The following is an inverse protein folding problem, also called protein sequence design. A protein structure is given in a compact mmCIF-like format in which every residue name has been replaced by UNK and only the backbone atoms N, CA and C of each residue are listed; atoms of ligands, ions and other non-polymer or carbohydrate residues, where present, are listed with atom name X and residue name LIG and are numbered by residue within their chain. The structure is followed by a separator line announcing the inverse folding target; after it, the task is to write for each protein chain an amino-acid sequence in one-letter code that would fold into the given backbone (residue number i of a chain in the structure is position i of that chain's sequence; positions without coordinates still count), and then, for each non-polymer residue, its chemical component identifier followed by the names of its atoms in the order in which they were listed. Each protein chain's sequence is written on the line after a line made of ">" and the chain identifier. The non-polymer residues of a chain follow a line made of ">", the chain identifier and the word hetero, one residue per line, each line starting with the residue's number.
data_IF_925023816267
#
_entry.id   IF_925023816267
#
_cell.length_a   1.000
_cell.length_b   1.000
_cell.length_c   1.000
_cell.angle_alpha   90.00
_cell.angle_beta   90.00
_cell.angle_gamma   90.00
#
_symmetry.space_group_name_H-M   'P 1'
#
loop_
_entity.id
_entity.type
_entity.pdbx_description
1 polymer ?
#
# COMPACT_ATOMS: atom_id res chain seq x y z
N UNK A 1 -11.34 69.88 24.05
CA UNK A 1 -11.45 69.10 23.13
C UNK A 1 -10.95 67.80 23.65
N UNK A 2 -11.13 66.55 23.97
CA UNK A 2 -10.25 65.19 24.33
C UNK A 2 -10.33 64.25 22.80
N UNK A 3 -9.34 64.25 22.57
CA UNK A 3 -9.38 62.78 21.40
C UNK A 3 -9.05 61.57 21.78
N UNK A 4 -9.83 60.45 21.64
CA UNK A 4 -10.17 59.39 22.27
C UNK A 4 -9.65 58.73 21.32
N UNK A 5 -8.08 58.06 21.02
CA UNK A 5 -7.69 57.08 20.27
C UNK A 5 -8.16 55.43 20.81
N UNK A 6 -9.02 55.29 19.76
CA UNK A 6 -9.38 53.81 20.47
C UNK A 6 -8.11 52.65 19.52
N UNK A 7 -7.69 51.89 20.42
CA UNK A 7 -6.88 50.97 19.76
C UNK A 7 -7.24 49.78 19.30
N UNK A 8 -7.53 49.52 18.46
CA UNK A 8 -8.22 47.82 17.93
C UNK A 8 -6.86 46.93 17.30
N UNK A 9 -7.36 46.05 19.02
CA UNK A 9 -6.26 45.15 18.80
C UNK A 9 -6.58 43.60 18.38
N UNK A 10 -5.63 43.26 17.11
CA UNK A 10 -5.56 42.23 16.48
C UNK A 10 -5.29 41.22 17.30
N UNK A 11 -6.29 40.39 17.76
CA UNK A 11 -5.91 38.97 18.10
C UNK A 11 -5.25 38.14 17.31
N UNK A 12 -4.27 37.80 16.84
CA UNK A 12 -3.41 36.83 16.17
C UNK A 12 -4.05 35.33 16.83
N UNK A 13 -5.07 34.72 15.86
CA UNK A 13 -5.02 33.03 16.54
C UNK A 13 -3.68 32.44 15.99
N UNK A 14 -2.62 32.46 17.15
CA UNK A 14 -1.96 31.04 17.39
C UNK A 14 -2.32 29.45 16.99
N UNK A 15 -2.28 29.30 15.90
CA UNK A 15 -2.78 27.79 15.57
C UNK A 15 -1.50 27.08 15.82
N UNK A 16 -1.80 26.45 17.02
CA UNK A 16 -0.43 25.53 17.69
C UNK A 16 -0.24 24.35 16.61
N UNK A 17 0.72 23.37 17.06
CA UNK A 17 1.01 22.21 16.07
C UNK A 17 -0.62 21.26 16.33
N UNK A 18 -1.12 21.29 15.45
CA UNK A 18 -2.34 20.39 15.51
C UNK A 18 -1.48 19.08 16.33
N UNK A 19 -1.76 18.35 17.46
CA UNK A 19 -1.37 16.98 18.26
C UNK A 19 -1.82 16.14 17.08
N UNK A 20 -0.61 15.25 16.65
CA UNK A 20 -1.25 14.20 16.22
C UNK A 20 -2.09 13.60 16.74
N UNK A 21 -3.01 12.74 16.54
CA UNK A 21 -4.11 12.07 17.06
C UNK A 21 -3.60 10.77 17.35
N UNK A 22 -3.60 10.07 19.28
CA UNK A 22 -2.54 9.40 19.38
C UNK A 22 -3.73 7.83 18.90
N UNK A 23 -2.61 6.86 18.15
CA UNK A 23 -2.20 5.91 17.52
C UNK A 23 -3.53 5.01 18.20
N UNK A 24 -4.58 4.42 17.68
CA UNK A 24 -5.40 3.62 18.69
C UNK A 24 -5.25 1.95 18.00
N UNK A 25 -4.54 1.43 18.83
CA UNK A 25 -4.12 -0.38 18.14
C UNK A 25 -5.24 -1.18 18.97
N UNK A 26 -5.48 -2.39 18.03
CA UNK A 26 -6.30 -3.57 18.81
C UNK A 26 -5.85 -4.51 18.20
N UNK A 27 -6.48 -5.52 18.35
CA UNK A 27 -6.78 -6.89 17.30
C UNK A 27 -8.36 -6.95 17.10
N UNK A 28 -8.83 -7.34 15.96
CA UNK A 28 -9.61 -7.73 15.28
C UNK A 28 -10.04 -9.50 14.48
N UNK A 29 -10.87 -10.19 15.23
CA UNK A 29 -10.87 -11.64 15.02
C UNK A 29 -11.68 -12.06 13.84
N UNK A 30 -11.21 -12.02 12.61
CA UNK A 30 -11.95 -12.26 11.44
C UNK A 30 -11.57 -13.80 10.98
N UNK A 31 -12.43 -14.92 10.45
CA UNK A 31 -12.07 -16.25 9.55
C UNK A 31 -10.93 -17.07 10.45
N UNK A 32 -11.05 -16.95 11.51
CA UNK A 32 -10.30 -17.89 12.32
C UNK A 32 -8.71 -17.18 12.95
N UNK A 33 -8.65 -15.97 12.55
CA UNK A 33 -7.30 -15.19 12.93
C UNK A 33 -7.92 -13.99 13.46
N UNK A 34 -6.82 -13.76 14.45
CA UNK A 34 -6.92 -12.63 15.57
C UNK A 34 -5.70 -11.35 15.01
N UNK A 35 -6.43 -10.47 13.90
CA UNK A 35 -5.45 -9.88 12.89
C UNK A 35 -4.90 -8.48 14.03
N UNK A 36 -3.94 -7.91 13.69
CA UNK A 36 -3.31 -6.78 14.68
C UNK A 36 -3.71 -5.61 13.78
N UNK A 37 -3.99 -4.43 14.19
CA UNK A 37 -4.30 -3.37 13.12
C UNK A 37 -3.92 -2.25 13.81
N UNK A 38 -3.43 -0.91 13.12
CA UNK A 38 -3.22 0.84 13.83
C UNK A 38 -4.38 1.45 13.26
N UNK A 39 -4.67 2.39 14.06
CA UNK A 39 -5.20 3.31 13.04
C UNK A 39 -4.40 5.10 13.83
N UNK A 40 -4.07 5.59 12.30
CA UNK A 40 -3.35 6.71 12.72
C UNK A 40 -3.67 7.85 11.87
N UNK A 41 -4.37 9.14 12.47
CA UNK A 41 -4.33 10.36 11.85
C UNK A 41 -6.22 10.71 11.79
N UNK A 42 -6.53 11.31 11.13
CA UNK A 42 -7.95 11.20 10.68
C UNK A 42 -8.12 12.26 8.89
N UNK A 43 -9.43 12.10 9.09
CA UNK A 43 -9.90 12.31 7.37
C UNK A 43 -10.46 11.05 6.73
N UNK A 44 -10.10 11.30 4.85
CA UNK A 44 -10.38 9.99 4.44
C UNK A 44 -9.63 8.23 4.87
N UNK A 45 -10.40 7.04 4.84
CA UNK A 45 -10.05 6.27 5.36
C UNK A 45 -8.96 5.63 4.04
N UNK A 46 -7.75 5.26 4.66
CA UNK A 46 -6.84 4.54 3.60
C UNK A 46 -6.13 3.13 4.53
N UNK A 47 -6.40 2.20 3.82
CA UNK A 47 -5.80 0.49 4.10
C UNK A 47 -4.74 0.92 3.29
N UNK A 48 -3.41 0.17 4.75
CA UNK A 48 -1.97 0.40 4.45
C UNK A 48 -1.53 -0.97 4.77
N UNK A 49 -1.13 -1.62 3.87
CA UNK A 49 -0.71 -3.50 3.80
C UNK A 49 1.06 -3.26 3.56
N UNK A 50 1.35 -3.87 4.35
CA UNK A 50 2.90 -4.48 4.01
C UNK A 50 3.45 -5.22 3.67
N UNK A 51 4.87 -5.47 2.86
CA UNK A 51 5.45 -6.50 2.26
C UNK A 51 5.40 -7.62 3.56
N UNK A 52 5.91 -9.39 2.51
CA UNK A 52 6.61 -10.50 2.87
C UNK A 52 6.86 -9.81 3.94
N UNK A 53 7.35 -10.91 4.92
CA UNK A 53 8.36 -11.24 6.13
C UNK A 53 8.68 -9.81 7.00
N UNK A 54 7.73 -8.80 6.62
CA UNK A 54 7.40 -7.53 7.15
C UNK A 54 6.61 -7.44 8.33
N UNK A 55 5.75 -5.96 8.58
CA UNK A 55 5.13 -5.71 9.66
C UNK A 55 4.74 -4.26 9.59
N UNK A 56 3.70 -3.39 9.84
CA UNK A 56 3.34 -2.33 10.27
C UNK A 56 4.58 -1.31 10.05
N UNK A 57 5.42 -1.87 10.96
CA UNK A 57 6.71 -1.27 11.53
C UNK A 57 7.48 -0.82 10.03
N UNK A 58 7.55 -1.30 9.00
CA UNK A 58 8.29 -1.09 7.46
C UNK A 58 7.85 0.88 7.21
N UNK A 59 6.73 1.09 7.60
CA UNK A 59 6.51 2.24 7.00
C UNK A 59 6.61 3.19 8.09
N UNK A 60 6.86 2.72 8.98
CA UNK A 60 7.07 3.94 10.15
C UNK A 60 7.94 5.38 9.77
N UNK A 61 8.22 5.22 8.63
CA UNK A 61 9.47 6.34 8.21
C UNK A 61 8.22 7.30 7.66
N UNK A 62 7.70 6.72 6.73
CA UNK A 62 6.03 7.63 5.49
C UNK A 62 4.87 7.55 6.33
N UNK A 63 4.64 6.98 7.65
CA UNK A 63 3.12 7.05 7.98
C UNK A 63 3.00 8.50 8.68
N UNK A 64 3.40 9.25 9.09
CA UNK A 64 3.65 10.45 9.99
C UNK A 64 3.09 11.30 8.27
N UNK A 65 3.46 10.94 7.46
CA UNK A 65 3.31 11.92 6.40
C UNK A 65 1.73 11.31 5.41
N UNK A 66 1.36 9.81 5.35
CA UNK A 66 0.25 9.17 4.87
C UNK A 66 -0.69 9.49 5.95
N UNK A 67 -0.47 9.93 7.43
CA UNK A 67 -1.35 9.89 8.32
C UNK A 67 -2.06 11.50 8.47
N UNK A 68 -0.83 12.44 7.88
CA UNK A 68 -1.53 14.04 8.21
C UNK A 68 -2.65 14.48 7.97
N UNK A 69 -3.24 13.61 6.63
CA UNK A 69 -4.98 14.45 6.22
C UNK A 69 -5.45 13.00 6.25
N UNK A 70 -5.07 12.03 6.32
CA UNK A 70 -5.76 10.34 5.91
C UNK A 70 -5.83 9.91 7.65
N UNK A 71 -6.97 8.87 7.68
CA UNK A 71 -7.21 8.12 8.70
C UNK A 71 -6.11 6.47 7.95
N UNK A 72 -5.11 6.66 8.48
CA UNK A 72 -4.23 5.18 7.63
C UNK A 72 -5.05 3.88 8.67
N UNK A 73 -5.33 2.96 8.57
CA UNK A 73 -5.91 1.75 8.68
C UNK A 73 -4.76 0.74 8.22
N UNK A 74 -3.68 0.85 9.22
CA UNK A 74 -2.58 -0.46 9.41
C UNK A 74 -2.65 -1.58 9.58
N UNK A 75 -2.49 -2.42 8.96
CA UNK A 75 -2.89 -3.98 8.82
C UNK A 75 -1.86 -5.25 9.18
N UNK A 76 -1.64 -5.47 10.28
CA UNK A 76 -0.21 -6.77 10.10
C UNK A 76 -1.18 -8.25 9.82
N UNK A 77 -0.51 -8.31 8.23
CA UNK A 77 -1.34 -9.24 7.76
C UNK A 77 -0.84 -10.88 8.01
N UNK A 78 -1.71 -11.84 7.83
CA UNK A 78 -1.66 -13.49 8.26
C UNK A 78 0.07 -13.68 8.50
N UNK A 79 0.02 -14.22 9.66
CA UNK A 79 1.28 -14.79 10.38
C UNK A 79 2.62 -13.44 9.85
N UNK A 80 2.19 -12.47 10.20
CA UNK A 80 3.47 -11.66 10.14
C UNK A 80 2.93 -10.31 11.56
N UNK A 81 4.01 -9.95 11.58
CA UNK A 81 4.11 -8.68 12.70
C UNK A 81 3.48 -9.38 13.85
N UNK A 82 2.44 -8.82 14.64
CA UNK A 82 1.38 -9.24 15.55
C UNK A 82 0.34 -10.07 15.08
N UNK A 83 -0.10 -10.29 14.45
CA UNK A 83 -0.66 -11.19 13.73
C UNK A 83 -0.21 -13.03 13.42
N UNK A 84 -0.80 -13.45 14.61
CA UNK A 84 -0.14 -14.97 15.02
C UNK A 84 -0.28 -15.74 13.02
N UNK A 85 0.22 -16.78 12.84
CA UNK A 85 0.33 -17.36 11.75
C UNK A 85 -0.89 -18.67 11.65
N UNK A 86 -1.25 -18.96 12.56
CA UNK A 86 -2.52 -19.94 12.80
C UNK A 86 -2.00 -21.08 12.03
N UNK A 87 -3.43 -22.09 11.79
CA UNK A 87 -3.29 -23.46 10.76
C UNK A 87 -3.45 -23.07 9.50
N UNK A 88 -3.97 -22.18 9.07
CA UNK A 88 -4.73 -21.59 7.91
C UNK A 88 -3.67 -21.69 6.73
N UNK A 89 -3.41 -21.59 5.66
CA UNK A 89 -2.30 -21.43 4.71
C UNK A 89 -2.56 -20.04 4.36
N UNK A 90 -1.38 -19.92 4.20
CA UNK A 90 -1.02 -18.41 3.37
C UNK A 90 -1.80 -18.06 2.02
N UNK A 91 -2.98 -17.08 1.95
CA UNK A 91 -3.59 -17.00 0.61
C UNK A 91 -4.16 -15.57 0.70
N UNK A 92 -3.45 -15.04 -0.77
CA UNK A 92 -3.50 -13.58 -1.15
C UNK A 92 -5.16 -13.47 -1.03
N UNK A 93 -5.94 -14.17 -1.48
CA UNK A 93 -6.99 -14.08 -1.74
C UNK A 93 -8.14 -14.60 -0.48
N UNK A 94 -7.56 -15.03 0.12
CA UNK A 94 -8.52 -15.51 2.10
C UNK A 94 -7.71 -14.31 2.65
N UNK A 95 -6.69 -13.34 2.63
CA UNK A 95 -6.45 -12.40 2.75
C UNK A 95 -6.83 -10.86 2.79
N UNK A 96 -7.63 -11.15 1.01
CA UNK A 96 -8.13 -9.83 0.48
C UNK A 96 -10.04 -10.11 1.49
N UNK A 97 -10.31 -11.11 1.31
CA UNK A 97 -11.48 -11.57 1.95
C UNK A 97 -11.24 -11.31 3.18
N UNK A 98 -10.52 -11.23 4.04
CA UNK A 98 -10.22 -11.02 5.60
C UNK A 98 -10.35 -9.44 5.80
N UNK A 99 -9.40 -8.97 4.76
CA UNK A 99 -9.10 -7.23 4.45
C UNK A 99 -10.85 -6.73 4.53
N UNK A 100 -11.70 -7.34 3.71
CA UNK A 100 -13.26 -6.79 4.12
C UNK A 100 -13.69 -6.98 4.95
N UNK A 101 -14.03 -8.03 5.65
CA UNK A 101 -14.25 -8.60 6.72
C UNK A 101 -13.80 -7.38 8.01
N UNK A 102 -12.37 -7.72 8.39
CA UNK A 102 -11.92 -6.36 9.28
C UNK A 102 -12.19 -4.74 8.85
N UNK A 103 -12.13 -4.66 7.78
CA UNK A 103 -12.83 -3.19 7.49
C UNK A 103 -14.15 -2.95 7.73
N UNK A 104 -15.13 -3.80 7.85
CA UNK A 104 -16.51 -4.06 8.23
C UNK A 104 -16.46 -4.03 9.59
N UNK A 105 -15.73 -4.89 10.09
CA UNK A 105 -16.03 -4.77 11.45
C UNK A 105 -15.63 -3.79 12.27
N UNK A 106 -14.34 -2.92 11.40
CA UNK A 106 -14.48 -1.78 12.40
C UNK A 106 -14.95 -0.61 11.30
N UNK A 107 -16.11 -0.11 11.00
CA UNK A 107 -16.75 0.58 10.44
C UNK A 107 -16.52 1.60 9.02
N UNK A 108 -15.38 0.96 8.74
CA UNK A 108 -15.22 1.53 7.23
C UNK A 108 -15.57 0.69 6.22
N UNK A 109 -17.17 1.02 5.25
CA UNK A 109 -17.78 0.64 4.33
C UNK A 109 -16.84 0.23 3.17
N UNK A 110 -15.91 1.91 2.96
CA UNK A 110 -14.89 1.92 1.59
C UNK A 110 -13.92 2.97 2.03
N UNK A 111 -12.90 2.54 1.18
CA UNK A 111 -11.46 3.02 1.73
C UNK A 111 -10.86 2.93 0.23
N UNK A 112 -9.98 3.72 0.47
CA UNK A 112 -8.53 3.83 -0.43
C UNK A 112 -7.67 2.59 0.45
N UNK A 113 -6.69 2.23 -0.86
CA UNK A 113 -5.98 1.07 -0.35
C UNK A 113 -4.55 1.47 -1.11
N UNK A 114 -3.34 1.15 -0.19
CA UNK A 114 -1.89 1.53 -0.08
C UNK A 114 -1.56 -0.09 -0.36
N UNK A 115 -1.11 -0.59 -0.41
CA UNK A 115 -0.62 -1.91 -0.38
C UNK A 115 0.89 -1.68 -1.14
N UNK A 116 1.69 -2.58 -0.96
CA UNK A 116 3.34 -2.74 -0.32
C UNK A 116 3.24 -4.57 -1.06
N UNK A 117 4.43 -4.81 -2.33
CA UNK A 117 4.50 -6.40 -2.01
C UNK A 117 2.84 -7.45 -2.07
N UNK A 118 3.89 -7.77 -0.80
CA UNK A 118 2.85 -8.77 -0.53
C UNK A 118 1.29 -8.27 -0.01
N UNK A 119 1.67 -7.52 0.53
CA UNK A 119 0.51 -6.52 0.55
C UNK A 119 -0.26 -5.66 -0.78
N UNK A 120 0.24 -5.46 -1.85
CA UNK A 120 0.32 -5.31 -2.79
C UNK A 120 -0.79 -6.00 -3.66
N UNK A 121 -0.34 -7.88 -3.51
CA UNK A 121 -1.20 -8.74 -4.27
C UNK A 121 -2.51 -8.86 -3.41
N UNK A 122 -2.42 -8.91 -1.44
CA UNK A 122 -3.54 -8.72 -0.62
C UNK A 122 -4.69 -7.33 -1.21
N UNK A 123 -4.63 -6.29 -1.64
CA UNK A 123 -5.06 -5.46 -2.37
C UNK A 123 -5.74 -5.39 -3.45
N UNK A 124 -4.78 -5.73 -4.05
CA UNK A 124 -5.27 -6.49 -5.59
C UNK A 124 -6.69 -7.40 -5.60
N UNK A 125 -6.46 -8.68 -4.53
CA UNK A 125 -7.44 -9.21 -4.40
C UNK A 125 -8.68 -8.94 -3.40
N UNK A 126 -8.39 -7.78 -2.32
CA UNK A 126 -9.28 -6.90 -2.21
C UNK A 126 -10.16 -6.20 -3.08
N UNK A 127 -9.48 -5.61 -3.92
CA UNK A 127 -10.00 -4.95 -5.34
C UNK A 127 -10.84 -5.60 -6.48
N UNK A 128 -10.74 -7.01 -6.42
CA UNK A 128 -10.97 -8.03 -7.44
C UNK A 128 -12.51 -8.53 -6.53
N UNK A 129 -12.38 -8.92 -5.21
CA UNK A 129 -13.35 -9.82 -4.82
C UNK A 129 -14.45 -9.11 -3.96
N UNK A 130 -13.72 -7.46 -3.69
CA UNK A 130 -15.33 -6.54 -3.26
C UNK A 130 -14.94 -5.06 -3.94
N UNK A 131 -15.17 -4.61 -4.88
CA UNK A 131 -15.14 -3.52 -5.65
C UNK A 131 -15.41 -2.75 -4.79
N UNK A 132 -16.73 -2.79 -4.54
CA UNK A 132 -17.68 -1.34 -4.27
C UNK A 132 -16.97 -1.01 -2.59
N UNK A 133 -15.83 -1.69 -1.92
CA UNK A 133 -14.93 -1.74 -0.90
C UNK A 133 -13.55 -0.64 -1.20
N UNK A 134 -13.28 -0.87 -2.28
CA UNK A 134 -12.59 0.11 -3.00
C UNK A 134 -12.40 1.11 -3.45
N UNK A 135 -12.20 2.69 -3.22
CA UNK A 135 -11.94 3.73 -4.02
C UNK A 135 -11.24 4.16 -5.04
N UNK A 136 -10.14 3.77 -4.24
CA UNK A 136 -8.68 3.99 -5.22
C UNK A 136 -7.71 3.01 -4.31
N UNK A 137 -6.99 2.54 -5.53
CA UNK A 137 -6.39 1.17 -5.62
C UNK A 137 -4.73 1.87 -5.58
N UNK A 138 -3.95 1.81 -5.24
CA UNK A 138 -2.37 2.02 -5.19
C UNK A 138 -1.29 0.59 -4.75
N UNK A 139 -1.05 0.48 -6.25
CA UNK A 139 -0.01 -0.67 -5.93
C UNK A 139 1.44 -0.26 -5.92
N UNK A 140 2.15 -0.96 -5.04
CA UNK A 140 3.46 -0.60 -4.20
C UNK A 140 4.45 -1.78 -5.12
N UNK A 141 5.14 -1.66 -6.38
CA UNK A 141 6.08 -3.16 -6.28
C UNK A 141 5.51 -4.50 -6.30
N UNK A 142 3.90 -4.48 -7.24
CA UNK A 142 3.59 -5.67 -7.04
C UNK A 142 3.03 -5.98 -8.09
N UNK A 143 3.40 -7.24 -8.58
CA UNK A 143 2.75 -7.62 -10.02
C UNK A 143 1.58 -8.43 -9.92
N UNK A 144 0.52 -8.57 -11.22
CA UNK A 144 -0.10 -9.07 -12.14
C UNK A 144 0.06 -10.63 -12.55
N UNK A 145 1.55 -11.07 -12.50
CA UNK A 145 1.74 -12.20 -12.74
C UNK A 145 3.26 -12.84 -12.73
N UNK A 146 3.17 -14.22 -12.32
CA UNK A 146 4.80 -14.57 -11.96
C UNK A 146 5.46 -14.23 -12.98
N UNK A 147 5.77 -14.31 -14.29
CA UNK A 147 6.70 -13.95 -14.90
C UNK A 147 6.68 -12.31 -15.65
N UNK A 148 6.74 -11.92 -14.64
CA UNK A 148 7.06 -10.12 -14.21
C UNK A 148 8.03 -10.30 -13.42
N UNK A 149 8.64 -11.28 -12.28
CA UNK A 149 10.07 -11.10 -12.20
C UNK A 149 11.02 -11.32 -12.93
N UNK A 150 12.32 -10.69 -12.33
CA UNK A 150 13.57 -11.51 -13.66
C UNK A 150 13.54 -12.50 -13.12
N UNK A 151 14.03 -13.55 -14.25
CA UNK A 151 14.33 -15.26 -14.31
C UNK A 151 15.17 -15.46 -13.35
N UNK A 152 16.27 -14.73 -12.82
CA UNK A 152 16.89 -15.34 -11.48
C UNK A 152 16.72 -15.52 -10.25
N UNK A 153 15.36 -14.73 -10.14
CA UNK A 153 14.63 -14.41 -9.17
C UNK A 153 13.64 -15.91 -8.51
N UNK A 154 13.29 -16.37 -9.58
CA UNK A 154 12.61 -17.39 -9.51
C UNK A 154 12.96 -18.87 -8.72
N UNK A 155 14.02 -19.26 -8.92
CA UNK A 155 14.68 -20.45 -8.56
C UNK A 155 15.18 -20.04 -6.99
N UNK A 156 15.53 -18.48 -6.72
CA UNK A 156 15.62 -18.38 -5.05
C UNK A 156 14.16 -18.06 -4.68
N UNK A 157 13.02 -17.41 -5.21
CA UNK A 157 11.79 -17.81 -4.91
C UNK A 157 11.59 -19.32 -3.93
N UNK A 158 11.63 -20.27 -4.99
CA UNK A 158 11.26 -21.97 -5.16
C UNK A 158 12.11 -22.22 -3.83
N UNK A 159 13.22 -21.48 -3.19
CA UNK A 159 13.83 -22.57 -2.23
C UNK A 159 13.40 -21.87 -0.56
N UNK A 160 12.64 -20.27 -0.60
CA UNK A 160 12.32 -19.82 0.30
C UNK A 160 11.39 -21.50 1.56
N UNK A 161 11.75 -21.22 2.22
CA UNK A 161 11.35 -22.18 3.44
C UNK A 161 11.99 -22.29 4.54
N UNK A 162 11.72 -23.44 5.44
CA UNK A 162 12.24 -23.39 7.18
C UNK A 162 13.90 -23.49 7.28
N UNK A 163 14.20 -24.03 6.06
CA UNK A 163 16.00 -24.36 6.17
C UNK A 163 16.48 -22.73 5.83
N UNK A 164 16.18 -21.82 5.55
CA UNK A 164 16.38 -20.30 5.18
C UNK A 164 16.54 -19.79 7.08
N UNK A 165 15.62 -20.37 7.32
CA UNK A 165 15.35 -19.52 8.91
C UNK A 165 16.84 -18.95 9.88
N UNK A 166 17.95 -20.06 9.85
CA UNK A 166 18.91 -20.19 10.41
C UNK A 166 19.71 -18.93 9.97
N UNK A 167 20.10 -18.70 8.28
CA UNK A 167 21.04 -17.77 7.80
C UNK A 167 20.43 -16.72 7.33
N UNK A 168 19.23 -16.42 8.36
CA UNK A 168 18.71 -15.17 8.19
C UNK A 168 17.92 -14.38 9.35
N UNK A 169 19.03 -15.18 10.59
CA UNK A 169 18.72 -14.73 12.00
C UNK A 169 19.77 -13.18 11.83
N UNK A 170 20.40 -12.98 11.36
CA UNK A 170 21.14 -11.62 10.72
C UNK A 170 20.71 -10.66 10.40
N UNK A 171 19.35 -10.45 9.67
CA UNK A 171 18.61 -9.93 8.52
C UNK A 171 17.58 -9.12 8.96
N UNK A 172 17.27 -7.94 8.95
CA UNK A 172 16.26 -7.08 9.57
C UNK A 172 15.11 -7.74 9.39
N UNK A 173 14.79 -8.25 8.41
CA UNK A 173 13.81 -9.47 8.46
C UNK A 173 12.99 -10.03 10.06
N UNK A 174 14.25 -10.96 10.16
CA UNK A 174 14.02 -12.06 10.98
C UNK A 174 13.97 -11.11 12.23
N UNK A 175 14.63 -9.91 12.75
CA UNK A 175 14.87 -9.48 13.66
C UNK A 175 13.68 -8.20 13.73
N UNK A 176 13.01 -7.90 13.30
CA UNK A 176 11.67 -7.43 13.29
C UNK A 176 10.75 -8.19 13.29
N UNK A 177 10.61 -9.29 12.81
CA UNK A 177 9.61 -10.25 13.11
C UNK A 177 9.67 -10.68 14.57
N UNK A 178 10.99 -11.32 15.26
CA UNK A 178 11.07 -11.86 16.71
C UNK A 178 10.84 -10.56 17.85
N UNK A 179 10.68 -9.50 17.40
CA UNK A 179 10.93 -7.90 17.99
C UNK A 179 8.99 -7.49 18.58
N UNK A 180 8.36 -8.75 17.67
CA UNK A 180 6.89 -8.10 17.67
C UNK A 180 5.95 -9.00 17.40
N UNK A 181 6.20 -10.06 17.02
CA UNK A 181 5.58 -11.88 16.99
C UNK A 181 5.28 -12.18 17.88
N UNK A 182 3.43 -12.64 18.06
CA UNK A 182 3.06 -13.65 19.17
C UNK A 182 4.02 -14.91 19.67
N UNK A 183 4.76 -15.46 18.51
CA UNK A 183 5.47 -16.41 18.34
C UNK A 183 6.73 -16.34 17.37
N UNK A 184 7.47 -15.86 18.32
CA UNK A 184 8.99 -15.53 17.68
C UNK A 184 9.29 -17.09 16.79
N UNK A 185 9.22 -18.30 17.45
CA UNK A 185 9.51 -19.66 17.17
C UNK A 185 8.80 -20.28 15.93
N UNK A 186 7.27 -19.42 15.85
CA UNK A 186 6.90 -19.62 14.49
C UNK A 186 7.87 -18.99 12.86
N UNK A 187 8.74 -18.04 13.05
CA UNK A 187 9.41 -17.92 11.77
C UNK A 187 9.75 -19.00 10.69
N UNK A 188 10.57 -20.14 11.23
CA UNK A 188 10.78 -21.25 10.05
C UNK A 188 9.32 -21.18 9.63
N UNK A 189 8.07 -21.64 10.08
CA UNK A 189 6.97 -22.32 9.73
C UNK A 189 6.57 -21.11 8.72
N UNK A 190 6.32 -19.91 9.06
CA UNK A 190 6.11 -18.40 8.48
C UNK A 190 7.15 -18.69 6.88
N UNK A 191 7.95 -19.12 6.66
CA UNK A 191 9.04 -19.56 5.70
C UNK A 191 8.60 -19.85 4.77
N UNK A 192 8.50 -21.47 5.40
CA UNK A 192 7.64 -22.58 4.68
C UNK A 192 6.00 -22.10 4.24
N UNK A 193 5.61 -21.40 4.75
CA UNK A 193 4.16 -21.28 4.33
C UNK A 193 4.17 -19.89 2.97
N UNK A 194 5.13 -18.83 3.62
CA UNK A 194 6.14 -18.36 2.41
C UNK A 194 6.31 -19.22 1.00
N UNK A 195 7.17 -19.55 1.26
CA UNK A 195 7.42 -20.66 0.03
C UNK A 195 6.18 -21.42 -0.53
N UNK A 196 5.35 -21.99 -0.36
CA UNK A 196 4.23 -22.57 -0.31
C UNK A 196 3.45 -21.58 -1.44
N UNK A 197 3.68 -20.52 -0.88
CA UNK A 197 3.07 -19.42 -1.28
C UNK A 197 3.34 -18.88 -3.16
N UNK A 198 4.91 -18.93 -2.83
CA UNK A 198 5.82 -18.06 -3.98
C UNK A 198 6.08 -18.88 -5.07
N UNK A 199 5.54 -20.62 -5.01
CA UNK A 199 5.95 -21.74 -5.59
C UNK A 199 4.75 -22.36 -6.42
N UNK A 200 3.81 -21.27 -6.38
CA UNK A 200 2.12 -21.17 -6.89
C UNK A 200 2.28 -20.31 -7.92
N UNK A 201 2.29 -21.36 -9.59
CA UNK A 201 2.56 -19.91 -10.34
C UNK A 201 0.91 -18.99 -10.45
N UNK A 202 0.67 -17.86 -11.05
CA UNK A 202 -0.03 -17.13 -10.78
C UNK A 202 -0.22 -16.16 -12.13
N UNK A 203 -0.97 -15.77 -12.86
CA UNK A 203 -1.02 -14.87 -14.01
C UNK A 203 -2.89 -14.54 -13.64
N UNK A 204 -2.62 -12.83 -13.13
CA UNK A 204 -4.21 -12.49 -12.72
C UNK A 204 -4.60 -11.17 -14.21
N UNK A 205 -4.14 -11.66 -15.40
CA UNK A 205 -4.12 -10.69 -16.35
C UNK A 205 -5.51 -10.38 -16.48
N UNK A 206 -6.30 -11.81 -16.87
CA UNK A 206 -8.22 -11.27 -16.64
C UNK A 206 -8.87 -10.36 -15.80
N UNK A 207 -8.03 -10.88 -14.44
CA UNK A 207 -8.85 -10.00 -12.86
C UNK A 207 -8.20 -8.42 -12.96
N UNK A 208 -7.43 -8.30 -13.50
CA UNK A 208 -6.58 -7.09 -13.83
C UNK A 208 -8.09 -5.91 -14.58
N UNK A 209 -8.35 -6.94 -15.59
CA UNK A 209 -9.55 -5.92 -16.56
C UNK A 209 -10.72 -5.89 -15.48
N UNK A 210 -10.74 -6.54 -14.96
CA UNK A 210 -12.08 -6.14 -13.46
C UNK A 210 -12.09 -5.52 -12.64
N UNK A 211 -11.45 -4.65 -12.52
CA UNK A 211 -11.16 -3.77 -11.60
C UNK A 211 -11.56 -2.00 -12.03
N UNK A 212 -12.96 -1.80 -11.20
CA UNK A 212 -13.34 -0.95 -11.48
C UNK A 212 -13.10 0.62 -10.90
N UNK A 213 -12.62 0.53 -10.26
CA UNK A 213 -11.32 1.71 -9.03
C UNK A 213 -10.21 2.58 -10.14
N UNK A 214 -10.19 3.52 -10.48
CA UNK A 214 -8.63 4.24 -10.02
C UNK A 214 -7.82 3.67 -9.92
N UNK A 215 -6.45 2.67 -10.57
CA UNK A 215 -5.69 2.23 -9.64
C UNK A 215 -4.22 2.92 -10.21
N UNK A 216 -3.05 3.08 -9.13
CA UNK A 216 -2.12 3.74 -9.35
C UNK A 216 -0.56 2.85 -9.41
N UNK A 217 0.08 2.42 -10.07
CA UNK A 217 1.14 1.27 -9.99
C UNK A 217 2.24 2.48 -9.57
N UNK A 218 3.54 1.78 -8.50
CA UNK A 218 4.18 2.58 -8.40
C UNK A 218 5.66 1.31 -8.42
N UNK A 219 7.08 1.80 -8.51
CA UNK A 219 7.82 0.63 -9.02
C UNK A 219 8.71 1.72 -8.42
N UNK A 220 10.28 1.13 -7.74
CA UNK A 220 11.72 1.42 -8.00
C UNK A 220 11.94 1.29 -9.74
N UNK A 221 13.02 2.45 -10.17
CA UNK A 221 13.40 2.31 -11.53
C UNK A 221 14.72 0.73 -11.29
N UNK A 222 14.98 0.26 -10.09
CA UNK A 222 15.71 -0.87 -9.91
C UNK A 222 15.06 -2.08 -9.40
N UNK A 223 13.45 -1.96 -9.09
CA UNK A 223 12.32 -2.89 -8.77
C UNK A 223 13.12 -4.42 -9.11
N UNK A 224 12.39 -5.90 -8.02
CA UNK A 224 12.25 -6.50 -8.76
C UNK A 224 11.73 -7.29 -9.66
N UNK A 225 10.77 -6.29 -9.88
CA UNK A 225 9.94 -6.53 -11.30
C UNK A 225 10.64 -5.94 -12.63
N UNK A 226 10.36 -6.84 -13.68
CA UNK A 226 10.82 -6.13 -14.94
C UNK A 226 10.04 -5.28 -15.71
N UNK A 227 10.95 -3.61 -15.84
CA UNK A 227 10.05 -2.87 -16.63
C UNK A 227 8.91 -2.88 -17.56
N UNK A 228 9.58 -4.31 -18.53
CA UNK A 228 8.11 -4.70 -19.52
C UNK A 228 7.18 -5.28 -18.61
N UNK A 229 6.84 -5.84 -17.69
CA UNK A 229 5.87 -6.26 -16.93
C UNK A 229 5.14 -5.28 -16.34
N UNK A 230 5.89 -3.77 -15.78
CA UNK A 230 5.42 -2.66 -15.19
C UNK A 230 4.18 -2.09 -16.43
N UNK A 231 5.17 -1.46 -17.24
CA UNK A 231 4.77 -1.07 -18.56
C UNK A 231 2.95 -1.99 -18.73
N UNK A 232 3.18 -3.14 -19.28
CA UNK A 232 2.34 -4.16 -19.60
C UNK A 232 1.12 -4.18 -18.64
N UNK A 233 1.19 -3.78 -17.17
CA UNK A 233 0.11 -4.32 -16.44
C UNK A 233 -0.38 -2.90 -16.17
N UNK A 234 0.41 -1.51 -16.61
CA UNK A 234 -0.16 -0.27 -16.90
C UNK A 234 -0.87 -0.47 -18.51
N UNK A 235 -0.76 -1.02 -19.20
CA UNK A 235 -1.64 -1.26 -20.49
C UNK A 235 -3.13 -1.45 -20.15
N UNK A 236 -2.60 -2.84 -19.33
CA UNK A 236 -3.97 -4.20 -19.21
C UNK A 236 -5.17 -3.21 -18.25
N UNK A 237 -4.61 -1.79 -17.77
CA UNK A 237 -5.46 -1.30 -16.91
C UNK A 237 -5.88 -0.17 -17.86
N UNK A 238 -5.98 0.35 -19.11
CA UNK A 238 -5.84 0.67 -20.30
C UNK A 238 -5.21 2.28 -19.95
N UNK A 239 -4.12 2.76 -19.86
CA UNK A 239 -3.59 3.19 -19.69
C UNK A 239 -2.57 3.22 -20.51
N UNK A 240 -1.43 4.37 -21.50
CA UNK A 240 -0.58 4.38 -22.38
C UNK A 240 -0.57 4.12 -23.34
N UNK A 241 -2.31 3.67 -23.98
CA UNK A 241 -2.58 3.22 -25.33
C UNK A 241 -2.73 4.26 -26.52
N UNK A 242 -2.74 5.67 -26.08
CA UNK A 242 -2.75 6.83 -26.96
C UNK A 242 -1.99 8.22 -26.18
N UNK A 243 -1.93 8.93 -27.17
CA UNK A 243 -1.54 10.52 -26.87
C UNK A 243 -2.71 10.93 -25.97
N UNK A 244 -2.32 11.81 -25.12
CA UNK A 244 -3.30 12.45 -23.51
C UNK A 244 -3.84 13.63 -24.31
N UNK A 245 -3.61 13.79 -25.82
CA UNK A 245 -3.87 15.44 -26.13
C UNK A 245 -3.34 16.93 -25.41
N UNK A 246 -3.53 17.74 -26.19
CA UNK A 246 -3.36 19.19 -25.37
C UNK A 246 -4.08 19.31 -24.59
N UNK A 247 -5.34 18.91 -24.56
CA UNK A 247 -6.31 19.20 -23.88
C UNK A 247 -6.43 18.47 -22.66
N UNK A 248 -5.59 17.44 -22.54
CA UNK A 248 -5.54 16.24 -21.87
C UNK A 248 -6.71 15.04 -21.54
N UNK A 249 -7.66 15.44 -23.05
CA UNK A 249 -9.03 14.62 -23.06
C UNK A 249 -8.64 13.28 -23.55
N UNK A 250 -7.57 12.50 -23.60
CA UNK A 250 -7.65 11.06 -23.45
C UNK A 250 -6.52 10.73 -22.34
N UNK A 251 -6.78 11.37 -20.82
CA UNK A 251 -5.66 10.77 -19.84
C UNK A 251 -6.62 9.94 -19.39
N UNK A 252 -5.57 8.78 -18.95
CA UNK A 252 -6.23 7.51 -18.35
C UNK A 252 -6.68 8.16 -16.77
N UNK A 253 -7.82 7.37 -16.79
CA UNK A 253 -7.73 7.76 -14.76
C UNK A 253 -6.84 6.37 -13.71
N UNK A 254 -6.17 5.77 -14.44
CA UNK A 254 -5.31 4.93 -14.12
C UNK A 254 -3.62 5.60 -14.04
N UNK A 255 -2.61 5.39 -13.54
CA UNK A 255 -1.54 6.11 -13.03
C UNK A 255 0.05 5.23 -13.15
N UNK A 256 0.43 5.88 -13.50
CA UNK A 256 1.99 4.92 -13.59
C UNK A 256 2.90 5.95 -12.86
N UNK A 257 4.01 5.45 -11.90
CA UNK A 257 4.90 5.90 -11.60
C UNK A 257 6.24 5.38 -11.21
N UNK A 258 7.27 5.49 -11.85
CA UNK A 258 9.03 4.85 -11.92
C UNK A 258 9.14 5.75 -10.95
N UNK A 259 9.88 5.49 -9.91
CA UNK A 259 10.31 6.44 -8.86
C UNK A 259 12.11 6.28 -9.00
N UNK A 260 13.16 7.16 -9.18
CA UNK A 260 14.45 7.13 -9.46
C UNK A 260 15.31 6.51 -8.16
N UNK A 261 16.13 5.84 -8.48
CA UNK A 261 17.54 5.59 -7.48
C UNK A 261 16.06 4.74 -6.49
N UNK A 262 15.33 3.79 -6.71
CA UNK A 262 14.79 2.94 -5.50
C UNK A 262 14.77 1.53 -6.21
N UNK A 263 14.87 0.72 -5.15
CA UNK A 263 14.40 -0.62 -5.27
C UNK A 263 13.10 -1.43 -4.34
N UNK A 264 12.65 -2.40 -5.13
CA UNK A 264 11.54 -3.01 -4.16
C UNK A 264 12.53 -3.32 -2.93
N UNK A 265 13.70 -2.85 -2.59
CA UNK A 265 13.86 -3.42 -0.81
C UNK A 265 14.15 -2.16 0.12
N UNK A 266 13.47 -0.83 -0.50
CA UNK A 266 13.68 0.50 -0.11
C UNK A 266 12.27 1.49 -0.28
N UNK A 267 11.78 0.91 -1.26
CA UNK A 267 10.79 1.81 -2.21
C UNK A 267 9.59 2.36 -1.01
N UNK A 268 8.91 1.37 -0.12
CA UNK A 268 8.67 1.63 1.29
C UNK A 268 8.62 2.54 2.50
N UNK A 269 10.26 2.76 2.62
CA UNK A 269 10.45 3.31 3.42
C UNK A 269 10.68 5.34 2.91
N UNK A 270 10.66 5.11 1.37
CA UNK A 270 10.96 6.13 0.92
C UNK A 270 10.21 7.84 1.26
N UNK A 271 10.40 8.84 1.36
CA UNK A 271 9.74 9.93 1.33
C UNK A 271 9.22 10.28 -0.34
N UNK A 272 9.74 9.39 -1.04
CA UNK A 272 9.00 9.70 -2.66
C UNK A 272 7.72 8.76 -2.54
N UNK A 273 7.35 7.96 -2.29
CA UNK A 273 6.27 7.03 -2.14
C UNK A 273 5.14 8.00 -1.71
N UNK A 274 4.90 8.44 -0.44
CA UNK A 274 3.86 9.40 -0.16
C UNK A 274 3.87 10.79 -1.15
N UNK A 275 5.07 11.02 -1.48
CA UNK A 275 4.93 12.27 -2.67
C UNK A 275 4.02 12.19 -3.53
N UNK A 276 4.52 10.88 -4.61
CA UNK A 276 4.04 10.26 -5.36
C UNK A 276 2.02 9.64 -5.83
N UNK A 277 1.73 9.53 -4.44
CA UNK A 277 0.37 8.27 -4.49
C UNK A 277 -0.48 9.32 -3.39
N UNK A 278 0.11 9.77 -2.60
CA UNK A 278 -0.99 11.15 -2.37
C UNK A 278 -2.08 11.66 -3.24
N UNK A 279 -1.28 12.66 -3.65
CA UNK A 279 -2.15 13.39 -5.44
C UNK A 279 -3.04 12.50 -6.11
N UNK A 280 -2.94 11.07 -6.13
CA UNK A 280 -3.24 10.10 -6.59
C UNK A 280 -4.62 9.94 -5.75
N UNK A 281 -4.53 9.32 -4.34
CA UNK A 281 -5.33 9.09 -3.51
C UNK A 281 -6.43 10.30 -2.93
N UNK A 282 -5.96 11.26 -2.60
CA UNK A 282 -6.56 12.29 -2.54
C UNK A 282 -7.64 12.73 -3.82
N UNK A 283 -7.47 12.42 -4.88
CA UNK A 283 -8.23 12.67 -6.44
C UNK A 283 -7.96 13.94 -6.58
N UNK A 284 -7.22 14.70 -6.49
CA UNK A 284 -6.55 15.90 -7.04
C UNK A 284 -6.24 15.71 -8.36
N UNK A 285 -6.94 16.35 -9.11
CA UNK A 285 -7.02 16.43 -10.55
C UNK A 285 -5.72 17.21 -10.86
N UNK A 286 -4.96 16.87 -12.16
CA UNK A 286 -3.53 16.97 -12.68
C UNK A 286 -3.69 18.52 -12.45
N UNK A 287 -2.67 19.35 -12.38
CA UNK A 287 -2.95 20.81 -13.12
C UNK A 287 -3.59 21.23 -14.48
N UNK A 288 -4.08 22.02 -14.81
CA UNK A 288 -4.96 22.55 -16.17
C UNK A 288 -4.07 22.55 -17.37
N UNK A 289 -4.12 21.45 -17.87
CA UNK A 289 -3.37 21.89 -19.19
C UNK A 289 -2.49 22.93 -19.67
N UNK A 290 -1.36 22.69 -20.11
CA UNK A 290 -0.91 24.15 -20.54
C UNK A 290 -2.28 24.98 -21.54
N UNK A 291 -2.72 24.05 -22.77
CA UNK A 291 -3.92 24.77 -23.39
C UNK A 291 -5.28 25.44 -22.72
N UNK A 292 -5.39 24.63 -21.14
CA UNK A 292 -6.75 25.42 -20.47
C UNK A 292 -6.13 26.16 -19.69
N UNK A 293 -4.69 26.88 -19.35
CA UNK A 293 -4.17 27.87 -18.93
C UNK A 293 -3.98 29.38 -20.01
N UNK A 294 -3.79 29.33 -21.28
CA UNK A 294 -3.62 30.00 -22.54
C UNK A 294 -4.66 30.49 -23.07
N UNK A 295 -5.80 29.67 -22.98
CA UNK A 295 -7.17 29.89 -23.17
C UNK A 295 -8.01 31.30 -22.85
N UNK A 296 -7.06 31.28 -21.53
CA UNK A 296 -8.40 32.64 -20.41
C UNK A 296 -7.69 34.25 -20.37
N UNK A 297 -7.11 34.52 -21.55
CA UNK A 297 -7.32 35.87 -21.79
C UNK A 297 -8.60 36.59 -22.26
#
# INVERSE_FOLDING_TARGET
>A
MRRMLLALGLAAAIHGPAAMAQAKSGHVAVNGLNYYYEVHGRGEPLLLLHGGLGSIDMFRPVLPTLAKDRRVIAVDLHGHGRTALGERAISLSDMGDDMAAILKKLGYPQVDVLGYSLGGGVGFRLAVQHPAMVRRLALVSAGYAQDGFYPEMLPMQAQVGAAMAEHMKDTPMYKSYVAVAPKPEDFPRLLDRMGELMRKPFDWSEDVKKLQMPVMLVYGDSDMYRPEHVVRFYQLLGGGLKDAGWGREHMSRNRLAILPDLTHYDIFLSPELPRAVMPFLDGKSAPKSWAGQVGKK
#
